data_IF_386355369312
#
_entry.id   IF_386355369312
#
_cell.length_a   1.000
_cell.length_b   1.000
_cell.length_c   1.000
_cell.angle_alpha   90.00
_cell.angle_beta   90.00
_cell.angle_gamma   90.00
#
_symmetry.space_group_name_H-M   'P 1'
#
loop_
_entity.id
_entity.type
_entity.pdbx_description
1 polymer ?
#
# COMPACT_ATOMS: atom_id res chain seq x y z
N UNK A 1 1.95 10.48 15.53
CA UNK A 1 2.80 11.00 14.78
C UNK A 1 4.12 11.74 15.68
N UNK A 2 5.32 11.83 15.04
CA UNK A 2 6.07 12.52 15.92
C UNK A 2 6.25 14.46 15.03
N UNK A 3 7.61 14.52 15.41
CA UNK A 3 7.82 16.45 14.89
C UNK A 3 7.95 16.63 13.17
N UNK A 4 7.99 15.32 12.52
CA UNK A 4 8.48 15.47 11.52
C UNK A 4 7.11 14.87 10.49
N UNK A 5 6.26 14.21 11.24
CA UNK A 5 5.29 13.87 10.80
C UNK A 5 4.60 12.61 10.14
N UNK A 6 5.80 11.44 10.64
CA UNK A 6 6.05 10.12 10.90
C UNK A 6 5.50 9.73 11.93
N UNK A 7 4.84 8.35 11.55
CA UNK A 7 4.16 7.37 12.81
C UNK A 7 5.62 6.95 13.73
N UNK A 8 5.24 7.50 15.01
CA UNK A 8 6.09 7.03 16.15
C UNK A 8 6.71 5.72 16.33
N UNK A 9 8.16 5.74 16.55
CA UNK A 9 8.87 4.80 16.20
C UNK A 9 8.42 3.42 17.29
N UNK A 10 9.18 2.32 17.24
CA UNK A 10 8.32 1.20 18.33
C UNK A 10 9.59 1.41 19.95
N UNK A 11 10.11 2.83 20.02
CA UNK A 11 10.83 2.74 21.24
C UNK A 11 9.72 3.72 22.05
N UNK A 12 9.36 5.07 20.94
CA UNK A 12 8.75 5.78 21.62
C UNK A 12 7.13 5.34 21.87
N UNK A 13 6.32 4.48 21.07
CA UNK A 13 5.18 3.79 21.39
C UNK A 13 5.49 3.34 22.80
N UNK A 14 6.29 2.23 23.09
CA UNK A 14 6.55 1.14 23.78
C UNK A 14 6.29 2.28 25.08
N UNK A 15 7.39 3.46 25.23
CA UNK A 15 7.69 4.24 26.21
C UNK A 15 5.98 5.16 26.22
N UNK A 16 4.84 5.06 25.86
CA UNK A 16 3.65 6.16 25.47
C UNK A 16 2.98 4.60 26.11
N UNK A 17 2.84 3.46 25.91
CA UNK A 17 2.18 2.36 26.50
C UNK A 17 2.56 2.67 28.28
N UNK A 18 3.89 2.71 28.53
CA UNK A 18 3.66 2.79 29.94
C UNK A 18 3.29 3.74 30.96
N UNK A 19 2.81 4.82 30.06
CA UNK A 19 1.91 5.74 30.60
C UNK A 19 0.49 5.06 31.05
N UNK A 20 0.09 4.46 29.38
CA UNK A 20 -1.61 4.01 29.64
C UNK A 20 -1.72 2.60 30.29
N UNK A 21 -0.61 1.73 30.78
CA UNK A 21 -0.28 0.56 31.62
C UNK A 21 -1.10 0.91 33.07
N UNK A 22 -1.80 0.25 33.67
CA UNK A 22 -2.55 0.48 35.08
C UNK A 22 -3.43 1.78 34.67
N UNK A 23 -4.09 2.25 33.67
CA UNK A 23 -5.44 3.05 33.76
C UNK A 23 -6.35 2.28 33.73
N UNK A 24 -7.49 2.96 34.28
CA UNK A 24 -8.62 1.91 34.36
C UNK A 24 -9.88 2.56 33.19
N UNK A 25 -10.83 2.62 32.52
CA UNK A 25 -11.77 3.19 31.53
C UNK A 25 -12.12 4.40 32.46
N UNK A 26 -12.13 4.44 33.98
CA UNK A 26 -13.42 5.10 34.42
C UNK A 26 -12.14 6.22 34.47
N UNK A 27 -11.11 6.26 34.52
CA UNK A 27 -9.79 7.63 34.34
C UNK A 27 -9.56 8.08 32.95
N UNK A 28 -10.19 7.47 31.89
CA UNK A 28 -9.99 7.86 30.92
C UNK A 28 -11.63 8.35 30.64
N UNK A 29 -12.42 7.86 31.33
CA UNK A 29 -13.99 8.70 31.20
C UNK A 29 -13.73 10.18 31.63
N UNK A 30 -13.20 10.21 32.88
CA UNK A 30 -12.74 11.43 33.37
C UNK A 30 -12.38 12.41 32.93
N UNK A 31 -11.19 12.28 32.00
CA UNK A 31 -10.23 12.86 31.17
C UNK A 31 -11.03 13.40 30.20
N UNK A 32 -12.23 12.38 29.53
CA UNK A 32 -13.32 13.19 27.97
C UNK A 32 -13.86 13.86 29.06
N UNK A 33 -14.79 13.51 29.89
CA UNK A 33 -15.22 14.80 30.55
C UNK A 33 -15.37 15.80 30.85
N UNK A 34 -13.41 16.43 30.30
CA UNK A 34 -13.18 17.81 30.27
C UNK A 34 -12.65 18.04 32.37
N UNK A 35 -12.72 17.48 32.78
CA UNK A 35 -11.99 17.49 34.49
C UNK A 35 -10.44 17.66 34.19
N UNK A 36 -9.93 17.27 33.08
CA UNK A 36 -8.62 18.25 33.20
C UNK A 36 -7.43 17.93 31.91
N UNK A 37 -8.78 18.27 31.20
CA UNK A 37 -8.20 18.82 29.91
C UNK A 37 -7.33 20.40 29.76
N UNK A 38 -6.18 20.16 29.38
CA UNK A 38 -5.54 21.43 29.04
C UNK A 38 -5.96 21.74 27.99
N UNK A 39 -6.76 23.10 27.86
CA UNK A 39 -7.30 24.00 26.48
C UNK A 39 -6.38 24.36 25.47
N UNK A 40 -5.34 24.53 26.49
CA UNK A 40 -4.35 25.50 25.93
C UNK A 40 -3.23 24.41 24.64
N UNK A 41 -3.35 23.34 24.65
CA UNK A 41 -3.04 22.25 24.05
C UNK A 41 -3.38 21.88 23.02
N UNK A 42 -4.75 22.45 23.09
CA UNK A 42 -5.93 21.58 21.85
C UNK A 42 -6.16 23.01 20.89
N UNK A 43 -5.40 22.77 19.52
CA UNK A 43 -5.42 23.34 18.18
C UNK A 43 -6.77 22.80 17.78
N UNK A 44 -7.48 23.94 17.01
CA UNK A 44 -8.42 23.59 15.93
C UNK A 44 -7.80 23.93 14.38
N UNK A 45 -7.78 22.69 13.20
CA UNK A 45 -6.94 22.92 12.48
C UNK A 45 -7.79 24.09 11.32
N UNK A 46 -7.33 24.94 10.94
CA UNK A 46 -8.38 25.41 9.96
C UNK A 46 -7.77 25.60 8.90
N UNK A 47 -8.78 26.81 7.92
CA UNK A 47 -8.57 26.86 6.40
C UNK A 47 -7.45 27.11 5.85
N UNK A 48 -5.94 27.11 6.97
CA UNK A 48 -5.16 27.75 6.42
C UNK A 48 -4.32 26.43 6.38
N UNK A 49 -4.13 25.57 6.94
CA UNK A 49 -3.72 24.45 6.67
C UNK A 49 -3.76 23.53 6.17
N UNK A 50 -5.35 23.73 5.63
CA UNK A 50 -5.67 22.65 4.35
C UNK A 50 -5.26 23.16 3.51
N UNK A 51 -5.21 24.52 3.33
CA UNK A 51 -5.08 24.80 1.72
C UNK A 51 -3.88 24.90 1.62
N UNK A 52 -2.60 24.97 2.80
CA UNK A 52 -1.06 24.42 2.67
C UNK A 52 -0.94 22.87 2.03
N UNK A 53 -1.87 22.39 2.79
CA UNK A 53 -2.14 20.71 2.03
C UNK A 53 -2.10 20.33 1.26
N UNK A 54 -3.64 21.18 0.38
CA UNK A 54 -3.89 21.25 -0.79
C UNK A 54 -2.76 21.95 -1.94
N UNK A 55 -2.16 22.57 -1.29
CA UNK A 55 -1.08 23.34 -2.70
C UNK A 55 -0.41 22.61 -2.26
N UNK A 56 0.79 21.95 -1.49
CA UNK A 56 1.76 20.67 -1.62
C UNK A 56 1.21 19.19 -1.80
N UNK A 57 -0.26 19.04 -2.31
CA UNK A 57 -0.52 17.85 -2.78
C UNK A 57 -0.58 18.25 -4.54
N UNK A 58 -1.32 19.53 -4.77
CA UNK A 58 -1.14 20.14 -6.16
C UNK A 58 0.03 20.32 -6.71
N UNK A 59 1.25 20.76 -6.10
CA UNK A 59 2.38 20.65 -6.32
C UNK A 59 2.91 19.32 -7.36
N UNK A 60 2.54 17.99 -6.58
CA UNK A 60 2.71 16.66 -7.37
C UNK A 60 2.03 16.54 -8.22
N UNK A 61 1.58 17.73 -8.95
CA UNK A 61 0.65 16.99 -10.25
C UNK A 61 1.29 16.98 -11.00
N UNK A 62 1.50 15.85 -12.17
CA UNK A 62 2.21 15.55 -13.45
C UNK A 62 1.49 15.40 -14.72
N UNK A 63 0.13 15.58 -15.07
CA UNK A 63 -0.13 15.49 -16.22
C UNK A 63 -1.68 16.25 -15.80
N UNK A 64 -2.01 17.74 -16.83
CA UNK A 64 -2.87 18.21 -16.40
C UNK A 64 -3.75 18.38 -17.55
N UNK A 65 -3.36 17.76 -18.91
CA UNK A 65 -4.54 18.02 -20.02
C UNK A 65 -5.81 17.80 -19.68
N UNK A 66 -6.88 18.15 -20.22
CA UNK A 66 -8.13 18.11 -20.29
C UNK A 66 -8.41 16.60 -20.67
N UNK A 67 -9.23 15.89 -20.25
CA UNK A 67 -9.56 14.27 -20.15
C UNK A 67 -10.71 14.18 -20.11
N UNK A 68 -11.64 13.25 -20.82
CA UNK A 68 -12.92 12.60 -20.66
C UNK A 68 -13.01 11.42 -19.52
N UNK A 69 -11.94 11.14 -18.86
CA UNK A 69 -12.48 10.35 -18.17
C UNK A 69 -13.26 10.50 -16.96
N UNK A 70 -14.39 9.12 -16.98
CA UNK A 70 -15.43 8.88 -15.80
C UNK A 70 -14.51 8.51 -14.87
N UNK A 71 -15.19 9.07 -13.61
CA UNK A 71 -14.67 8.08 -12.52
C UNK A 71 -16.11 8.24 -11.72
N UNK A 72 -16.17 6.87 -10.61
CA UNK A 72 -16.32 6.70 -9.75
C UNK A 72 -16.01 6.47 -8.88
N UNK A 73 -16.08 7.30 -7.20
CA UNK A 73 -15.12 7.39 -6.43
C UNK A 73 -16.30 7.41 -5.30
N UNK A 74 -15.92 6.45 -3.83
CA UNK A 74 -16.13 5.85 -2.85
C UNK A 74 -14.89 6.10 -1.82
N UNK A 75 -15.30 7.56 -0.48
CA UNK A 75 -14.50 7.20 0.77
C UNK A 75 -14.73 6.40 1.30
N UNK A 76 -15.72 5.12 1.11
CA UNK A 76 -15.87 4.47 2.57
C UNK A 76 -16.25 4.78 3.83
N UNK A 77 -16.72 5.80 3.58
CA UNK A 77 -17.86 6.86 4.58
C UNK A 77 -16.44 7.74 6.04
N UNK A 78 -15.15 7.65 4.78
CA UNK A 78 -13.90 8.13 5.81
C UNK A 78 -13.56 9.67 4.91
N UNK A 79 -12.51 9.68 6.05
CA UNK A 79 -12.25 11.43 5.68
C UNK A 79 -11.65 11.73 4.38
N UNK A 80 -11.46 11.13 3.45
CA UNK A 80 -10.53 10.98 1.77
C UNK A 80 -12.30 12.38 0.84
N UNK A 81 -13.63 11.95 1.47
CA UNK A 81 -14.64 12.59 0.31
C UNK A 81 -14.20 13.81 0.05
N UNK A 82 -14.18 15.20 1.29
CA UNK A 82 -13.82 16.57 0.40
C UNK A 82 -12.56 16.73 -0.30
N UNK A 83 -11.04 16.15 0.32
CA UNK A 83 -9.72 16.63 -0.14
C UNK A 83 -9.55 15.72 -1.40
N UNK A 84 -10.12 14.74 -1.47
CA UNK A 84 -9.87 13.59 -3.01
C UNK A 84 -11.08 14.34 -4.04
N UNK A 85 -12.20 15.03 -3.42
CA UNK A 85 -12.78 15.03 -4.83
C UNK A 85 -12.33 16.80 -5.21
N UNK A 86 -11.70 18.01 -3.88
CA UNK A 86 -11.03 18.77 -4.46
C UNK A 86 -10.02 18.87 -5.10
N UNK A 87 -8.73 17.73 -5.10
CA UNK A 87 -8.11 17.46 -6.10
C UNK A 87 -8.55 16.50 -7.79
N UNK A 88 -9.68 16.33 -7.49
CA UNK A 88 -10.26 15.88 -9.17
C UNK A 88 -11.21 16.68 -9.28
N UNK A 89 -11.50 17.68 -8.66
CA UNK A 89 -12.44 19.08 -9.25
C UNK A 89 -12.31 19.16 -10.75
N UNK A 90 -11.20 18.46 -11.52
CA UNK A 90 -11.14 19.00 -13.22
C UNK A 90 -11.90 17.49 -13.59
N UNK A 91 -11.91 16.42 -13.17
CA UNK A 91 -12.94 15.38 -13.79
C UNK A 91 -13.61 15.07 -13.35
N UNK A 92 -14.37 14.13 -14.09
CA UNK A 92 -15.75 14.04 -14.17
C UNK A 92 -15.80 12.59 -13.13
N UNK A 93 -16.39 13.24 -11.78
CA UNK A 93 -16.00 11.99 -10.67
C UNK A 93 -18.01 12.44 -10.25
N UNK A 94 -18.83 10.96 -10.42
CA UNK A 94 -19.17 10.44 -9.42
C UNK A 94 -19.23 10.04 -8.10
N UNK A 95 -19.66 10.52 -7.20
CA UNK A 95 -19.95 9.94 -6.00
C UNK A 95 -21.01 9.12 -5.61
N UNK A 96 -20.34 7.52 -5.19
CA UNK A 96 -21.46 6.73 -4.48
C UNK A 96 -21.90 7.42 -3.04
N UNK A 97 -23.13 7.62 -3.32
CA UNK A 97 -23.88 8.72 -2.60
C UNK A 97 -24.04 7.74 -0.86
N UNK A 98 -24.44 6.44 -1.20
CA UNK A 98 -24.40 6.01 0.29
C UNK A 98 -23.06 5.55 1.34
N UNK A 99 -22.05 6.16 0.74
CA UNK A 99 -21.20 6.12 1.15
C UNK A 99 -20.38 7.39 1.21
N UNK A 100 -20.58 8.41 1.42
CA UNK A 100 -20.25 9.63 0.94
C UNK A 100 -20.02 10.40 2.48
N UNK A 101 -21.10 9.97 3.25
CA UNK A 101 -21.06 10.35 4.96
C UNK A 101 -20.58 9.93 5.43
N UNK A 102 -20.05 10.37 6.20
CA UNK A 102 -19.58 9.50 7.91
C UNK A 102 -20.54 8.76 8.47
N UNK A 103 -20.08 7.29 8.28
CA UNK A 103 -21.13 6.36 9.17
C UNK A 103 -19.95 5.37 10.11
N UNK A 104 -20.05 5.40 11.39
CA UNK A 104 -19.44 5.12 12.70
C UNK A 104 -19.59 3.42 12.25
N UNK A 105 -20.62 3.18 11.77
CA UNK A 105 -20.76 1.62 12.02
C UNK A 105 -20.95 0.95 10.89
N UNK A 106 -20.45 1.83 9.53
CA UNK A 106 -20.05 1.24 8.50
C UNK A 106 -21.16 0.29 7.80
N UNK A 107 -22.34 0.56 7.64
CA UNK A 107 -23.02 0.09 7.50
C UNK A 107 -23.83 -0.64 6.16
N UNK A 108 -22.82 -0.17 5.17
CA UNK A 108 -22.78 -0.32 3.43
C UNK A 108 -22.00 -1.32 3.24
N UNK A 109 -20.82 -1.47 4.53
CA UNK A 109 -19.64 -2.49 3.92
C UNK A 109 -19.29 -3.44 5.13
N UNK A 110 -18.93 -4.72 4.97
CA UNK A 110 -18.15 -5.45 5.91
C UNK A 110 -16.84 -4.92 6.67
N UNK A 111 -16.28 -4.76 5.81
CA UNK A 111 -15.06 -3.88 5.93
C UNK A 111 -14.44 -2.78 5.25
N UNK A 112 -14.11 -1.79 5.73
CA UNK A 112 -14.15 -0.51 5.24
C UNK A 112 -12.33 -0.02 4.41
N UNK A 113 -11.93 -1.68 3.42
CA UNK A 113 -10.97 -1.67 3.01
C UNK A 113 -10.81 -1.69 1.65
N UNK A 114 -10.50 -0.41 0.78
CA UNK A 114 -10.67 -0.76 -0.64
C UNK A 114 -9.56 -2.16 -1.50
N UNK A 115 -8.85 -2.90 -0.54
CA UNK A 115 -8.63 -4.06 -0.93
C UNK A 115 -9.72 -4.92 -1.29
N UNK A 116 -10.62 -5.05 -0.94
CA UNK A 116 -11.51 -6.07 -0.43
C UNK A 116 -12.54 -5.83 -1.57
N UNK A 117 -12.96 -6.60 -2.58
CA UNK A 117 -13.53 -6.46 -3.63
C UNK A 117 -15.06 -6.09 -2.88
N UNK A 118 -15.65 -6.40 -2.09
CA UNK A 118 -16.98 -5.83 -1.24
C UNK A 118 -16.80 -4.89 -1.07
N UNK A 119 -16.53 -3.90 -0.95
CA UNK A 119 -16.26 -2.82 -0.16
C UNK A 119 -16.44 -1.77 -1.35
N UNK A 120 -16.16 -2.32 -2.73
CA UNK A 120 -15.87 -1.67 -3.80
C UNK A 120 -17.54 -2.14 -4.50
N UNK A 121 -18.49 -2.75 -4.22
CA UNK A 121 -19.62 -3.03 -5.13
C UNK A 121 -20.30 -2.25 -5.50
N UNK A 122 -20.84 -1.19 -4.47
CA UNK A 122 -21.47 -0.54 -5.02
C UNK A 122 -20.83 0.60 -6.06
N UNK A 123 -19.64 1.26 -5.63
CA UNK A 123 -18.96 1.33 -6.61
C UNK A 123 -18.83 0.55 -8.69
N UNK A 124 -18.83 -0.31 -8.48
CA UNK A 124 -18.51 -1.13 -9.61
C UNK A 124 -20.33 -1.20 -10.21
N UNK A 125 -21.29 -0.99 -9.08
CA UNK A 125 -22.59 -0.79 -9.76
C UNK A 125 -23.14 0.00 -10.65
N UNK A 126 -22.55 1.34 -9.78
CA UNK A 126 -22.67 2.80 -9.95
C UNK A 126 -21.98 2.95 -11.47
N UNK A 127 -20.31 2.49 -11.27
CA UNK A 127 -19.80 2.87 -12.63
C UNK A 127 -19.93 1.56 -14.43
N UNK A 128 -20.95 0.82 -14.06
CA UNK A 128 -21.45 -0.12 -14.75
C UNK A 128 -22.76 0.76 -15.45
N UNK A 129 -23.58 1.32 -14.58
CA UNK A 129 -24.87 2.37 -14.74
C UNK A 129 -24.22 3.38 -15.13
N UNK A 130 -23.13 4.19 -15.09
CA UNK A 130 -22.82 5.49 -16.00
C UNK A 130 -22.02 5.39 -17.20
N UNK A 131 -20.89 3.87 -17.20
CA UNK A 131 -19.97 3.80 -18.29
C UNK A 131 -18.89 4.20 -17.93
N UNK A 132 -18.13 4.81 -16.37
CA UNK A 132 -17.03 5.06 -16.12
C UNK A 132 -15.84 4.49 -16.27
N UNK A 133 -14.77 5.07 -16.69
CA UNK A 133 -13.48 4.63 -17.34
C UNK A 133 -12.99 3.88 -15.86
N UNK A 134 -13.22 3.91 -14.62
CA UNK A 134 -12.46 3.53 -13.20
C UNK A 134 -13.12 3.94 -12.18
N UNK A 135 -13.05 3.07 -11.59
CA UNK A 135 -13.46 2.77 -9.90
C UNK A 135 -12.60 3.64 -9.01
N UNK A 136 -12.29 4.36 -8.18
CA UNK A 136 -11.60 4.80 -6.46
C UNK A 136 -11.62 4.85 -5.74
N UNK A 137 -11.30 3.83 -4.99
CA UNK A 137 -12.10 3.88 -3.35
C UNK A 137 -11.13 4.17 -2.50
N UNK A 138 -11.25 4.96 -1.33
CA UNK A 138 -10.15 5.25 -0.14
C UNK A 138 -10.74 4.90 1.28
N UNK A 139 -10.11 4.59 1.61
CA UNK A 139 -10.07 3.22 3.38
C UNK A 139 -10.38 4.74 4.09
N UNK A 140 -11.12 4.73 5.37
CA UNK A 140 -11.54 5.86 6.07
C UNK A 140 -10.98 6.90 6.79
N UNK A 141 -9.66 6.62 7.03
CA UNK A 141 -8.54 7.44 7.25
C UNK A 141 -7.54 8.21 5.76
N UNK A 142 -8.14 7.49 4.47
CA UNK A 142 -7.41 8.05 3.48
C UNK A 142 -5.66 8.02 3.16
N UNK A 143 -5.90 6.80 3.81
CA UNK A 143 -4.33 6.23 3.23
C UNK A 143 -3.36 5.62 2.52
N UNK A 144 -4.81 4.63 1.50
CA UNK A 144 -4.85 3.52 1.16
C UNK A 144 -5.79 3.77 -0.57
N UNK A 145 -5.57 3.34 -1.28
CA UNK A 145 -6.15 3.79 -2.67
C UNK A 145 -6.76 2.20 -3.05
N UNK A 146 -7.84 1.79 -3.30
CA UNK A 146 -8.09 0.87 -4.27
C UNK A 146 -8.77 1.20 -5.55
N UNK A 147 -8.55 0.93 -6.99
CA UNK A 147 -8.79 0.84 -7.92
C UNK A 147 -9.64 -0.13 -8.93
N UNK A 148 -10.77 -0.09 -9.41
CA UNK A 148 -11.12 -0.84 -10.32
C UNK A 148 -11.11 -0.18 -11.96
N UNK A 149 -10.61 -1.11 -13.05
CA UNK A 149 -10.47 -0.65 -14.24
C UNK A 149 -11.62 -1.79 -15.29
N UNK A 150 -12.22 -0.84 -16.22
CA UNK A 150 -13.42 -1.20 -17.26
C UNK A 150 -12.39 -1.70 -17.80
N UNK A 151 -12.76 -3.26 -18.36
CA UNK A 151 -12.36 -3.91 -19.11
C UNK A 151 -13.26 -3.78 -20.86
N UNK A 152 -12.96 -4.61 -21.35
CA UNK A 152 -13.04 -4.58 -22.95
C UNK A 152 -14.68 -5.15 -23.18
N UNK A 153 -15.22 -5.58 -21.78
CA UNK A 153 -16.58 -6.26 -21.82
C UNK A 153 -17.55 -5.80 -21.20
N UNK A 154 -16.67 -4.13 -20.52
CA UNK A 154 -17.59 -3.85 -19.27
C UNK A 154 -17.47 -3.96 -18.18
N UNK A 155 -16.48 -5.10 -17.89
CA UNK A 155 -16.52 -5.28 -16.23
C UNK A 155 -15.60 -4.54 -15.41
N UNK A 156 -15.44 -5.09 -14.18
CA UNK A 156 -14.17 -3.75 -13.90
C UNK A 156 -13.64 -4.96 -12.80
N UNK A 157 -12.41 -4.98 -13.30
CA UNK A 157 -11.18 -5.77 -13.02
C UNK A 157 -10.61 -5.01 -11.54
N UNK A 158 -10.42 -5.55 -10.29
CA UNK A 158 -9.94 -5.26 -9.35
C UNK A 158 -8.27 -5.21 -9.20
N UNK A 159 -7.33 -4.36 -9.38
CA UNK A 159 -5.72 -3.73 -9.06
C UNK A 159 -5.72 -4.22 -7.96
N UNK A 160 -4.06 -4.85 -8.27
CA UNK A 160 -3.63 -4.91 -6.48
C UNK A 160 -3.01 -3.95 -6.17
N UNK A 161 -2.33 -3.82 -5.03
CA UNK A 161 -1.77 -3.26 -4.75
C UNK A 161 -0.25 -2.71 -5.64
N UNK A 162 0.24 -3.81 -5.83
CA UNK A 162 1.67 -4.14 -6.18
C UNK A 162 1.33 -3.75 -7.76
N UNK A 163 0.18 -4.23 -8.54
CA UNK A 163 -0.37 -3.66 -9.85
C UNK A 163 -0.39 -2.11 -10.12
N UNK A 164 -1.00 -1.61 -9.16
CA UNK A 164 -1.15 0.00 -9.26
C UNK A 164 -0.04 0.38 -8.62
N UNK A 165 0.79 0.22 -8.19
CA UNK A 165 1.65 0.38 -7.96
C UNK A 165 3.18 0.67 -8.81
N UNK A 166 2.86 -0.90 -9.64
CA UNK A 166 3.93 -0.46 -10.59
C UNK A 166 3.57 0.76 -12.07
N UNK A 167 2.10 0.47 -12.01
CA UNK A 167 1.63 1.60 -12.92
C UNK A 167 2.07 2.94 -12.40
N UNK A 168 2.06 3.20 -11.07
CA UNK A 168 2.21 4.55 -10.95
C UNK A 168 3.64 4.80 -10.70
N UNK A 169 4.44 4.00 -10.61
CA UNK A 169 6.03 4.20 -10.37
C UNK A 169 6.28 4.00 -11.89
N UNK A 170 5.71 3.71 -13.30
CA UNK A 170 6.59 3.83 -14.66
C UNK A 170 5.59 5.39 -14.92
N UNK A 171 4.18 5.21 -14.41
CA UNK A 171 4.04 7.21 -14.57
C UNK A 171 4.54 7.77 -14.70
N UNK A 172 4.80 7.78 -13.08
CA UNK A 172 5.95 8.82 -12.14
C UNK A 172 7.48 9.21 -13.19
N UNK A 173 7.73 8.02 -13.38
CA UNK A 173 9.10 7.97 -13.61
C UNK A 173 8.93 8.55 -15.23
N UNK A 174 8.21 8.13 -16.12
CA UNK A 174 7.96 8.66 -17.39
C UNK A 174 7.96 10.15 -17.30
N UNK A 175 6.57 11.04 -16.59
CA UNK A 175 6.62 12.22 -16.20
C UNK A 175 7.60 13.14 -15.91
N UNK A 176 7.92 12.76 -14.84
CA UNK A 176 9.76 13.29 -14.36
C UNK A 176 11.31 12.89 -14.63
N UNK A 177 11.13 12.30 -16.07
CA UNK A 177 11.85 11.47 -16.58
C UNK A 177 13.39 12.04 -16.99
N UNK A 178 13.57 13.77 -17.37
CA UNK A 178 14.13 15.08 -17.18
C UNK A 178 14.96 15.44 -15.92
N UNK A 179 13.85 15.16 -15.00
CA UNK A 179 14.56 15.55 -13.76
C UNK A 179 15.23 14.52 -12.76
N UNK A 180 15.26 13.14 -12.98
CA UNK A 180 15.88 12.03 -12.68
C UNK A 180 17.28 12.21 -12.81
N UNK A 181 17.90 11.70 -11.15
CA UNK A 181 19.34 11.49 -11.00
C UNK A 181 20.02 10.64 -10.42
N UNK A 182 21.34 10.96 -10.39
CA UNK A 182 21.49 9.41 -9.60
C UNK A 182 21.64 9.49 -7.93
N UNK A 183 20.92 10.29 -7.04
CA UNK A 183 19.90 10.30 -6.11
C UNK A 183 18.94 10.00 -6.11
N UNK A 184 18.14 9.79 -7.35
CA UNK A 184 16.70 9.64 -7.23
C UNK A 184 16.18 7.99 -6.68
N UNK A 185 15.83 7.88 -5.63
CA UNK A 185 15.18 6.60 -5.05
C UNK A 185 14.12 6.37 -5.18
N UNK A 186 13.27 4.89 -4.98
CA UNK A 186 12.57 4.56 -5.11
C UNK A 186 12.60 3.60 -3.68
N UNK A 187 11.50 3.86 -2.73
CA UNK A 187 11.70 2.96 -1.51
C UNK A 187 10.24 2.11 -1.60
N UNK A 188 10.46 0.44 -1.03
CA UNK A 188 9.47 -0.36 -1.22
C UNK A 188 9.83 -1.55 0.44
N UNK A 189 8.64 -1.71 0.53
CA UNK A 189 8.48 -3.22 1.65
C UNK A 189 9.48 -4.42 1.45
N UNK A 190 10.39 -5.20 2.04
CA UNK A 190 10.32 -6.38 1.44
C UNK A 190 9.45 -7.42 0.91
N UNK A 191 8.45 -7.00 1.43
CA UNK A 191 7.12 -7.74 0.71
C UNK A 191 6.53 -7.16 -0.29
N UNK A 192 6.86 -6.06 -1.08
CA UNK A 192 6.03 -5.20 -1.88
C UNK A 192 6.68 -6.06 -3.10
N UNK A 193 6.21 -6.42 -4.53
CA UNK A 193 6.46 -7.01 -5.57
C UNK A 193 7.76 -6.17 -6.32
N UNK A 194 8.83 -6.77 -6.56
CA UNK A 194 10.24 -6.28 -7.16
C UNK A 194 9.82 -5.28 -8.69
N UNK A 195 8.30 -5.83 -9.56
CA UNK A 195 7.99 -5.06 -10.74
C UNK A 195 8.58 -3.88 -10.63
N UNK A 196 7.62 -2.99 -9.37
CA UNK A 196 8.15 -1.65 -9.80
C UNK A 196 9.35 -1.37 -9.50
N UNK A 197 10.29 -2.00 -9.04
CA UNK A 197 11.93 -1.27 -8.47
C UNK A 197 12.41 -2.13 -9.96
N UNK A 198 12.13 -3.24 -10.54
CA UNK A 198 12.39 -3.41 -12.16
C UNK A 198 11.81 -2.03 -13.05
N UNK A 199 11.16 -1.56 -12.83
CA UNK A 199 10.68 -0.57 -13.40
C UNK A 199 11.68 0.34 -13.09
N UNK A 200 11.87 0.92 -12.07
CA UNK A 200 12.87 1.53 -11.37
C UNK A 200 14.37 1.81 -11.91
N UNK A 201 14.65 0.68 -11.98
CA UNK A 201 15.99 0.21 -11.79
C UNK A 201 16.33 0.66 -13.47
N UNK A 202 15.24 0.36 -14.29
CA UNK A 202 16.03 1.09 -15.56
C UNK A 202 15.83 2.16 -15.72
N UNK A 203 15.21 2.89 -15.17
CA UNK A 203 15.26 4.47 -15.08
C UNK A 203 16.61 4.88 -14.33
N UNK A 204 17.31 4.07 -14.03
CA UNK A 204 18.54 4.58 -13.33
C UNK A 204 18.26 4.34 -11.26
N UNK A 205 17.37 4.18 -10.98
CA UNK A 205 17.00 4.80 -9.88
C UNK A 205 17.73 4.31 -9.01
N UNK A 206 17.84 4.79 -7.61
CA UNK A 206 18.09 3.91 -6.35
C UNK A 206 17.07 2.71 -5.95
N UNK A 207 17.02 1.65 -5.45
CA UNK A 207 16.04 1.29 -4.72
C UNK A 207 16.25 0.52 -3.25
N UNK A 208 15.65 1.16 -2.48
CA UNK A 208 15.50 0.88 -0.84
C UNK A 208 14.74 0.36 -0.54
N UNK A 209 14.94 -0.74 0.23
CA UNK A 209 13.92 -1.54 0.92
C UNK A 209 13.51 -1.46 2.24
N UNK A 210 12.58 -1.65 2.81
CA UNK A 210 12.15 -1.26 4.44
C UNK A 210 11.67 -2.85 5.39
N UNK A 211 11.32 -2.76 6.15
CA UNK A 211 10.54 -3.18 6.66
C UNK A 211 9.18 -2.79 6.26
N UNK A 212 7.83 -3.79 6.55
CA UNK A 212 6.39 -3.63 6.50
C UNK A 212 6.20 -2.55 7.49
N UNK A 213 5.76 -1.85 6.71
CA UNK A 213 4.91 -0.29 7.37
C UNK A 213 5.39 0.95 7.12
N UNK A 214 4.80 1.98 6.54
CA UNK A 214 4.86 2.86 6.00
C UNK A 214 5.68 4.14 6.94
N UNK A 215 6.09 3.89 8.19
CA UNK A 215 7.18 5.10 8.81
C UNK A 215 8.43 4.47 8.62
N UNK A 216 8.65 3.63 8.20
CA UNK A 216 9.90 2.95 7.86
C UNK A 216 10.38 3.90 6.43
N UNK A 217 9.41 3.74 5.38
CA UNK A 217 9.22 4.90 4.51
C UNK A 217 9.61 6.45 4.71
N UNK A 218 9.00 6.37 5.56
CA UNK A 218 8.73 7.88 6.08
C UNK A 218 10.49 8.27 6.67
N UNK A 219 10.73 7.75 7.76
CA UNK A 219 11.61 8.05 8.05
C UNK A 219 12.69 7.38 7.41
N UNK A 220 13.00 6.61 5.50
CA UNK A 220 13.91 7.11 4.60
C UNK A 220 13.83 8.22 4.34
N UNK A 221 12.58 8.94 3.99
CA UNK A 221 12.87 10.56 3.48
C UNK A 221 13.31 11.39 4.52
N UNK A 222 13.20 11.25 6.02
CA UNK A 222 13.69 11.86 7.03
C UNK A 222 15.16 11.62 7.00
N UNK A 223 15.72 10.50 6.86
CA UNK A 223 17.31 10.23 6.70
C UNK A 223 18.02 11.12 5.03
N UNK A 224 17.02 10.86 3.78
CA UNK A 224 17.21 11.17 2.59
C UNK A 224 17.95 12.92 2.79
N UNK A 225 16.84 13.56 3.67
CA UNK A 225 16.77 14.93 3.94
C UNK A 225 18.13 15.26 4.36
N UNK A 226 18.49 14.99 5.37
CA UNK A 226 19.38 15.03 6.56
C UNK A 226 20.83 15.05 6.19
N UNK A 227 20.43 13.85 5.57
CA UNK A 227 21.95 13.43 4.76
C UNK A 227 22.33 13.97 3.23
N UNK A 228 20.97 14.33 2.48
CA UNK A 228 21.46 14.69 1.07
C UNK A 228 21.71 13.50 -0.23
N UNK A 229 21.84 12.51 0.29
CA UNK A 229 22.90 11.48 -0.41
C UNK A 229 22.04 10.94 -1.03
N UNK A 230 20.59 10.64 -1.12
CA UNK A 230 19.86 9.94 -2.22
C UNK A 230 18.47 11.37 -2.13
N UNK A 231 17.32 11.20 -2.80
CA UNK A 231 16.58 12.43 -2.99
C UNK A 231 15.13 11.13 -3.07
N UNK A 232 13.95 10.78 -2.42
CA UNK A 232 12.88 10.43 -2.81
C UNK A 232 11.92 10.70 -3.24
N UNK A 233 11.61 9.52 -4.59
CA UNK A 233 10.67 10.21 -5.74
C UNK A 233 9.13 8.92 -5.27
N UNK A 234 9.71 8.05 -5.10
CA UNK A 234 7.97 7.46 -5.05
C UNK A 234 8.95 6.50 -3.84
N UNK A 235 7.45 5.86 -3.05
CA UNK A 235 7.44 4.95 -2.50
C UNK A 235 5.94 4.21 -1.92
N UNK A 236 5.57 3.02 -1.64
CA UNK A 236 4.36 2.14 -1.83
C UNK A 236 4.41 1.02 -1.05
N UNK A 237 3.68 0.48 -0.96
CA UNK A 237 3.20 -0.97 0.03
C UNK A 237 2.25 -2.02 -1.49
N UNK A 238 2.45 -2.88 -1.16
CA UNK A 238 1.70 -4.03 -1.76
C UNK A 238 0.06 -3.73 -0.97
N UNK A 239 -0.17 -3.31 0.09
CA UNK A 239 -1.34 -2.71 0.75
C UNK A 239 -2.04 -1.23 0.48
N UNK A 240 -1.94 -1.60 -0.81
CA UNK A 240 -2.31 -0.11 -1.44
C UNK A 240 -2.02 1.21 -1.12
N UNK A 241 -0.83 1.15 -0.24
CA UNK A 241 -0.40 2.48 0.38
C UNK A 241 0.66 3.22 -0.55
N UNK A 242 0.61 4.26 -0.86
CA UNK A 242 1.31 4.95 -1.82
C UNK A 242 1.88 6.83 -1.48
N UNK A 243 2.88 6.60 -1.83
CA UNK A 243 3.75 8.24 -1.66
C UNK A 243 4.31 8.55 -2.68
N UNK A 244 3.86 9.98 -3.23
CA UNK A 244 4.73 10.75 -4.34
C UNK A 244 5.33 12.71 -3.61
N UNK A 245 6.46 12.31 -3.48
CA UNK A 245 7.04 13.44 -3.47
C UNK A 245 7.35 13.34 -1.31
N UNK A 246 7.63 14.53 -1.28
CA UNK A 246 7.81 14.57 0.62
C UNK A 246 7.10 15.94 1.34
N UNK A 247 6.05 15.61 0.74
CA UNK A 247 4.89 16.11 1.61
C UNK A 247 4.61 16.25 2.60
N UNK A 248 4.75 14.79 2.82
CA UNK A 248 3.75 13.88 3.98
C UNK A 248 4.95 12.94 4.09
N UNK A 249 5.10 12.41 5.65
CA UNK A 249 5.87 11.16 6.44
C UNK A 249 5.19 10.05 6.21
N UNK A 250 4.20 9.78 5.40
CA UNK A 250 2.98 8.68 5.72
C UNK A 250 1.85 8.53 4.15
N UNK A 251 1.55 7.27 4.03
CA UNK A 251 0.84 6.93 2.60
C UNK A 251 -0.04 8.18 3.04
N UNK A 252 -0.64 8.51 1.69
CA UNK A 252 -1.42 10.09 1.41
C UNK A 252 -2.30 9.71 0.11
N UNK A 253 -3.40 9.09 0.22
CA UNK A 253 -4.46 8.58 -0.62
C UNK A 253 -4.89 10.13 -1.41
N UNK A 254 -5.00 11.38 -0.66
CA UNK A 254 -5.50 12.26 -1.62
C UNK A 254 -4.28 12.76 -2.67
N UNK A 255 -3.16 12.90 -2.52
CA UNK A 255 -2.24 12.23 -4.03
C UNK A 255 -2.06 11.33 -4.64
N UNK A 256 -1.83 10.31 -4.03
CA UNK A 256 -1.94 9.24 -4.79
C UNK A 256 -3.48 9.20 -5.87
N UNK A 257 -4.77 9.08 -5.19
CA UNK A 257 -5.72 9.30 -5.91
C UNK A 257 -5.83 10.03 -6.81
N UNK A 258 -5.30 11.33 -6.92
CA UNK A 258 -5.35 12.50 -8.29
C UNK A 258 -4.12 11.68 -9.09
N UNK A 259 -2.75 11.49 -9.06
CA UNK A 259 -2.39 10.68 -9.79
C UNK A 259 -2.33 9.39 -10.63
N UNK A 260 -3.10 8.98 -9.75
CA UNK A 260 -3.96 7.23 -10.32
C UNK A 260 -4.68 7.95 -11.27
N UNK A 261 -5.67 9.19 -11.12
CA UNK A 261 -6.92 9.74 -12.08
C UNK A 261 -6.04 10.31 -12.93
N UNK A 262 -5.01 10.97 -12.76
CA UNK A 262 -3.98 11.48 -13.98
C UNK A 262 -3.11 10.68 -14.92
N UNK A 263 -2.73 9.80 -14.29
CA UNK A 263 -2.42 8.52 -15.12
C UNK A 263 -3.52 7.28 -15.80
N UNK A 264 -4.87 7.90 -14.97
CA UNK A 264 -5.35 7.39 -16.65
C UNK A 264 -6.01 7.78 -17.61
N UNK A 265 -6.18 9.14 -16.50
CA UNK A 265 -6.34 10.30 -18.49
C UNK A 265 -5.14 10.24 -19.46
N UNK A 266 -3.90 9.85 -18.96
CA UNK A 266 -2.60 10.09 -19.93
C UNK A 266 -2.66 8.75 -20.44
N UNK A 267 -2.83 7.56 -20.20
CA UNK A 267 -3.29 6.20 -20.87
C UNK A 267 -4.55 6.41 -21.79
N UNK A 268 -5.88 7.24 -21.30
CA UNK A 268 -6.41 7.52 -22.24
C UNK A 268 -6.22 8.07 -23.16
N UNK A 269 -5.65 9.19 -23.26
CA UNK A 269 -5.20 10.09 -24.12
C UNK A 269 -4.50 9.52 -25.20
N UNK A 270 -4.08 7.96 -25.12
CA UNK A 270 -3.18 7.73 -25.80
C UNK A 270 -4.08 6.45 -26.58
N UNK A 271 -5.51 6.70 -26.27
CA UNK A 271 -6.78 4.96 -26.53
C UNK A 271 -6.22 3.96 -25.74
N UNK A 272 -5.34 4.36 -24.83
CA UNK A 272 -5.40 2.70 -23.27
C UNK A 272 -6.04 2.92 -22.44
N UNK A 273 -6.42 1.70 -21.91
CA UNK A 273 -7.36 1.66 -20.82
C UNK A 273 -5.43 1.75 -19.77
N UNK A 274 -5.49 1.55 -18.05
CA UNK A 274 -4.61 1.05 -17.42
C UNK A 274 -4.61 -0.53 -17.29
N UNK A 275 -5.21 -1.35 -17.56
CA UNK A 275 -5.29 -2.40 -18.39
C UNK A 275 -4.60 -2.97 -19.59
N UNK A 276 -4.50 -1.96 -20.19
CA UNK A 276 -3.62 -1.94 -21.18
C UNK A 276 -1.90 -1.49 -21.16
N UNK A 277 -2.26 -0.79 -20.07
CA UNK A 277 -1.00 0.32 -19.61
C UNK A 277 0.24 -1.33 -18.83
N UNK A 278 -0.82 -1.85 -18.24
CA UNK A 278 -0.44 -2.74 -17.38
C UNK A 278 0.27 -3.82 -18.01
N UNK A 279 -0.51 -4.77 -18.71
CA UNK A 279 -0.51 -5.36 -20.29
C UNK A 279 1.08 -4.89 -20.75
N UNK A 280 1.02 -3.33 -20.89
CA UNK A 280 2.61 -2.93 -21.51
C UNK A 280 3.79 -3.26 -20.72
N UNK A 281 3.70 -3.04 -19.73
CA UNK A 281 4.72 -3.58 -18.63
C UNK A 281 4.95 -4.68 -18.11
N UNK A 282 3.81 -5.87 -18.25
CA UNK A 282 4.47 -7.12 -18.63
C UNK A 282 4.80 -7.48 -19.33
N UNK A 283 4.89 -6.88 -20.52
CA UNK A 283 5.08 -7.38 -21.84
C UNK A 283 7.28 -6.96 -21.92
N UNK A 284 6.95 -6.08 -21.11
CA UNK A 284 8.74 -5.85 -20.96
C UNK A 284 9.43 -6.33 -20.03
N UNK A 285 8.75 -6.70 -18.90
CA UNK A 285 9.78 -6.89 -17.62
C UNK A 285 9.26 -8.24 -17.38
N UNK A 286 8.43 -9.02 -18.23
CA UNK A 286 7.52 -10.22 -17.58
C UNK A 286 6.30 -10.26 -16.57
N UNK A 287 5.93 -11.42 -16.60
CA UNK A 287 4.59 -11.50 -15.56
C UNK A 287 5.09 -11.77 -14.45
N UNK A 288 4.35 -10.44 -13.16
CA UNK A 288 5.07 -10.78 -11.87
C UNK A 288 3.30 -11.39 -11.33
N UNK A 289 3.14 -12.23 -10.76
CA UNK A 289 1.94 -12.91 -9.90
C UNK A 289 1.81 -13.01 -8.56
N UNK A 290 1.66 -11.49 -7.93
CA UNK A 290 1.55 -11.45 -6.44
C UNK A 290 0.51 -12.17 -5.58
N UNK A 291 0.61 -12.40 -4.41
CA UNK A 291 -0.78 -13.20 -3.77
C UNK A 291 0.02 -13.16 -2.52
N UNK A 292 -1.40 -13.18 -1.56
CA UNK A 292 -0.72 -13.29 0.08
C UNK A 292 -2.33 -14.15 0.62
N UNK A 293 -1.73 -15.10 1.13
CA UNK A 293 -2.08 -15.61 2.29
C UNK A 293 -2.04 -15.56 3.31
N UNK A 294 -3.59 -15.85 4.34
CA UNK A 294 -3.52 -15.23 6.10
C UNK A 294 -4.12 -16.29 6.59
N UNK A 295 -3.56 -16.93 7.24
CA UNK A 295 -3.83 -18.17 8.15
C UNK A 295 -4.13 -17.58 9.55
N UNK A 296 -5.37 -17.60 9.87
CA UNK A 296 -5.77 -17.22 11.75
C UNK A 296 -5.76 -18.79 12.35
N UNK A 297 -4.61 -18.77 13.42
CA UNK A 297 -4.93 -19.68 13.97
C UNK A 297 -4.60 -19.13 15.30
N UNK A 298 -6.15 -19.96 15.88
CA UNK A 298 -7.08 -18.86 16.99
C UNK A 298 -5.86 -19.43 17.91
N UNK A 299 -6.37 -18.79 19.31
CA UNK A 299 -6.34 -19.24 21.04
C UNK A 299 -4.67 -19.28 21.15
N UNK A 300 -4.68 -19.72 22.44
CA UNK A 300 -3.05 -20.03 23.15
C UNK A 300 -2.56 -20.67 22.47
N UNK A 301 -2.81 -21.81 22.13
CA UNK A 301 -1.98 -22.68 21.16
C UNK A 301 -1.74 -22.52 19.70
N UNK A 302 -2.50 -21.78 19.42
CA UNK A 302 -2.19 -20.76 17.90
C UNK A 302 -0.98 -20.09 17.66
N UNK A 303 -0.88 -19.52 19.08
CA UNK A 303 -0.33 -18.33 19.06
C UNK A 303 1.48 -19.16 19.28
N UNK A 304 1.62 -20.57 20.09
CA UNK A 304 2.87 -21.33 20.65
C UNK A 304 2.73 -22.35 18.91
N UNK A 305 1.94 -22.39 18.40
CA UNK A 305 1.89 -23.47 16.93
C UNK A 305 2.70 -22.10 15.38
N UNK A 306 1.97 -21.05 15.76
CA UNK A 306 2.91 -20.22 14.71
C UNK A 306 4.62 -19.92 15.00
N UNK A 307 5.05 -19.87 16.31
CA UNK A 307 6.15 -20.09 16.62
C UNK A 307 7.05 -21.35 16.24
N UNK A 308 6.50 -22.46 16.55
CA UNK A 308 6.71 -23.63 16.18
C UNK A 308 7.17 -23.89 14.58
N UNK A 309 6.13 -23.33 13.44
CA UNK A 309 5.68 -22.98 12.70
C UNK A 309 7.04 -22.04 11.70
N UNK A 310 7.14 -20.96 12.39
CA UNK A 310 8.57 -20.49 12.76
C UNK A 310 10.04 -20.92 12.52
N UNK A 311 10.37 -21.41 13.33
CA UNK A 311 11.38 -22.48 13.92
C UNK A 311 11.18 -23.52 12.68
N UNK A 312 9.99 -24.47 12.16
CA UNK A 312 10.44 -25.00 11.60
C UNK A 312 10.69 -24.85 9.98
N UNK A 313 10.12 -23.29 9.12
CA UNK A 313 10.71 -22.75 8.13
C UNK A 313 11.63 -22.38 8.19
N UNK A 314 12.87 -22.08 9.39
CA UNK A 314 13.90 -21.74 9.62
C UNK A 314 14.84 -22.82 9.23
N UNK A 315 14.85 -23.98 10.16
CA UNK A 315 15.37 -25.35 9.76
C UNK A 315 15.25 -25.50 8.50
N UNK A 316 14.24 -25.82 7.68
CA UNK A 316 14.34 -26.54 6.34
C UNK A 316 15.09 -25.10 4.99
N UNK A 317 15.26 -24.09 5.52
CA UNK A 317 16.01 -22.72 4.58
C UNK A 317 15.71 -23.47 3.53
N UNK A 318 17.27 -23.22 3.02
CA UNK A 318 16.45 -23.43 1.32
C UNK A 318 16.26 -24.56 1.31
N UNK A 319 16.13 -26.07 1.71
CA UNK A 319 15.38 -27.22 1.59
C UNK A 319 14.05 -27.15 1.40
N UNK A 320 13.27 -25.83 1.73
CA UNK A 320 12.02 -25.93 1.84
C UNK A 320 11.55 -26.16 0.34
N UNK A 321 12.28 -25.60 -0.86
CA UNK A 321 11.76 -25.91 -2.53
C UNK A 321 12.84 -25.86 -2.74
N UNK A 322 12.46 -26.52 -4.14
CA UNK A 322 13.57 -26.82 -4.95
C UNK A 322 14.12 -25.67 -6.19
N UNK A 323 15.31 -25.10 -6.15
CA UNK A 323 15.07 -23.82 -6.87
C UNK A 323 15.81 -22.57 -6.06
N UNK A 324 15.74 -22.65 -4.74
CA UNK A 324 15.94 -21.58 -3.73
C UNK A 324 16.99 -21.15 -3.78
N UNK A 325 17.66 -19.70 -3.97
CA UNK A 325 18.62 -19.68 -4.21
C UNK A 325 19.18 -18.86 -2.70
N UNK A 326 18.57 -18.41 -2.17
CA UNK A 326 18.76 -17.79 -1.18
C UNK A 326 17.78 -17.51 0.00
N UNK A 327 18.09 -17.85 1.72
CA UNK A 327 16.72 -17.47 2.55
C UNK A 327 17.28 -16.11 3.09
N UNK A 328 16.77 -15.14 3.38
CA UNK A 328 16.93 -14.32 4.45
C UNK A 328 16.31 -13.68 5.58
N UNK A 329 16.77 -14.45 6.66
CA UNK A 329 16.10 -13.83 8.05
C UNK A 329 16.26 -12.73 8.30
N UNK A 330 15.29 -11.92 8.91
CA UNK A 330 15.49 -10.31 9.34
C UNK A 330 15.15 -10.68 10.96
N UNK A 331 15.34 -11.55 11.22
CA UNK A 331 15.23 -11.83 12.65
C UNK A 331 16.51 -11.48 13.67
N UNK A 332 17.27 -11.47 13.06
CA UNK A 332 18.93 -11.03 13.49
C UNK A 332 19.26 -9.54 12.91
N UNK A 333 18.27 -8.76 12.20
CA UNK A 333 19.05 -7.61 11.84
C UNK A 333 19.02 -7.90 10.72
N UNK A 334 18.85 -6.88 9.18
CA UNK A 334 19.96 -7.21 7.63
C UNK A 334 19.76 -5.42 7.34
N UNK A 335 20.92 -5.59 6.47
CA UNK A 335 20.87 -4.45 5.50
C UNK A 335 20.78 -3.31 6.09
N UNK A 336 21.33 -2.87 7.80
CA UNK A 336 20.26 -1.77 8.68
C UNK A 336 19.02 -1.77 8.90
N UNK A 337 18.17 -2.63 8.45
CA UNK A 337 16.87 -2.85 9.00
C UNK A 337 16.74 -3.43 10.15
N UNK A 338 15.95 -3.07 11.06
CA UNK A 338 15.71 -3.53 12.74
C UNK A 338 14.88 -5.23 12.12
N UNK A 339 15.43 -5.68 13.63
CA UNK A 339 15.10 -7.06 13.86
C UNK A 339 13.50 -7.09 13.51
N UNK A 340 13.27 -8.09 12.98
CA UNK A 340 11.66 -8.67 12.40
C UNK A 340 11.93 -10.30 12.38
N UNK A 341 10.51 -11.18 13.05
CA UNK A 341 10.20 -11.88 12.50
C UNK A 341 9.76 -12.42 11.40
N UNK A 342 10.81 -11.91 10.19
CA UNK A 342 10.26 -12.25 9.28
C UNK A 342 11.16 -13.13 8.24
N UNK A 343 11.02 -14.48 7.50
CA UNK A 343 11.83 -15.04 6.15
C UNK A 343 11.24 -14.82 5.02
N UNK A 344 12.65 -14.56 3.89
CA UNK A 344 12.31 -14.07 3.12
C UNK A 344 12.95 -15.43 1.84
N UNK A 345 12.48 -16.03 1.15
CA UNK A 345 13.03 -17.15 -0.10
C UNK A 345 12.91 -16.77 -1.06
N UNK A 346 13.96 -16.80 -1.74
CA UNK A 346 14.09 -16.24 -3.14
C UNK A 346 15.13 -17.16 -4.29
N UNK A 347 14.39 -17.05 -5.32
CA UNK A 347 14.43 -17.84 -6.32
C UNK A 347 15.40 -17.86 -7.19
N UNK A 348 16.16 -18.19 -8.14
CA UNK A 348 17.29 -18.38 -8.99
C UNK A 348 16.64 -16.99 -10.69
N UNK A 349 15.17 -17.23 -10.45
CA UNK A 349 14.34 -15.94 -11.34
C UNK A 349 13.80 -14.91 -10.88
N UNK A 350 13.91 -15.03 -9.47
CA UNK A 350 13.60 -13.19 -9.11
C UNK A 350 11.99 -13.67 -8.35
N UNK A 351 11.60 -14.43 -8.41
CA UNK A 351 10.41 -15.25 -7.55
C UNK A 351 10.59 -14.94 -6.14
N UNK A 352 9.78 -14.69 -5.17
CA UNK A 352 10.20 -15.15 -3.80
C UNK A 352 8.90 -15.19 -2.88
N UNK A 353 9.09 -15.41 -1.74
CA UNK A 353 7.77 -16.01 -0.74
C UNK A 353 8.70 -15.35 0.53
N UNK A 354 7.48 -14.78 1.31
CA UNK A 354 7.90 -14.35 2.66
C UNK A 354 6.81 -14.79 3.75
N UNK A 355 7.41 -15.19 4.85
CA UNK A 355 6.44 -15.72 5.82
C UNK A 355 6.72 -14.96 7.32
N UNK A 356 5.55 -14.11 7.56
CA UNK A 356 5.54 -13.29 8.68
C UNK A 356 4.31 -13.59 9.42
N UNK A 357 4.73 -13.65 10.92
CA UNK A 357 3.33 -13.84 11.89
C UNK A 357 2.88 -11.85 12.12
N UNK A 358 1.58 -12.35 12.57
CA UNK A 358 0.99 -10.98 12.68
C UNK A 358 1.80 -10.40 14.19
N UNK A 359 2.59 -9.57 14.42
CA UNK A 359 2.19 -9.25 15.88
C UNK A 359 0.94 -8.56 17.16
N UNK A 360 -0.13 -8.29 16.17
CA UNK A 360 -0.61 -8.20 17.38
C UNK A 360 -2.20 -8.92 17.02
N UNK A 361 -2.43 -9.99 16.53
CA UNK A 361 -3.39 -11.42 16.61
C UNK A 361 -2.67 -12.63 15.75
N UNK A 362 -3.08 -13.86 16.20
CA UNK A 362 -2.48 -15.09 16.38
C UNK A 362 -2.70 -15.35 14.69
N UNK A 363 -1.82 -14.83 13.50
CA UNK A 363 -1.76 -14.88 12.45
C UNK A 363 -0.63 -14.95 11.65
N UNK A 364 -0.70 -16.15 10.92
CA UNK A 364 0.80 -15.99 10.19
C UNK A 364 0.37 -16.12 8.63
N UNK A 365 0.73 -14.40 7.83
CA UNK A 365 1.19 -14.08 6.49
C UNK A 365 2.07 -14.61 5.84
N UNK A 366 1.99 -14.81 4.82
CA UNK A 366 2.74 -15.67 3.36
C UNK A 366 2.44 -14.89 1.96
N UNK A 367 3.56 -14.01 2.06
CA UNK A 367 3.63 -13.36 0.87
C UNK A 367 4.19 -14.48 -0.29
N UNK A 368 3.76 -14.36 -1.93
CA UNK A 368 3.94 -14.20 -2.80
C UNK A 368 4.51 -13.79 -3.96
N UNK A 369 5.65 -13.68 -4.71
CA UNK A 369 5.65 -13.17 -6.00
C UNK A 369 6.21 -14.32 -6.65
N UNK A 370 5.87 -14.40 -8.17
CA UNK A 370 5.72 -15.10 -8.75
C UNK A 370 6.15 -14.85 -9.91
N UNK A 371 7.31 -14.88 -10.64
CA UNK A 371 7.68 -14.08 -12.25
C UNK A 371 8.20 -15.10 -13.05
N UNK A 372 7.19 -15.25 -14.06
CA UNK A 372 7.32 -15.83 -15.28
C UNK A 372 7.30 -14.93 -16.52
N UNK A 373 7.79 -15.39 -17.82
CA UNK A 373 7.37 -15.16 -19.25
C UNK A 373 5.46 -15.30 -19.54
N UNK A 374 4.89 -16.29 -18.61
CA UNK A 374 3.51 -16.43 -18.90
C UNK A 374 2.67 -16.75 -17.56
N UNK A 375 1.76 -15.96 -17.81
CA UNK A 375 0.78 -15.75 -16.77
C UNK A 375 0.35 -17.14 -16.14
N UNK A 376 0.03 -18.40 -17.13
CA UNK A 376 -0.61 -19.39 -17.03
C UNK A 376 0.57 -20.44 -16.02
N UNK A 377 1.96 -20.02 -16.16
CA UNK A 377 3.09 -21.05 -15.82
C UNK A 377 3.14 -20.09 -14.50
N UNK A 378 3.06 -18.86 -14.18
CA UNK A 378 2.86 -18.11 -13.15
C UNK A 378 2.31 -18.79 -11.97
N UNK A 379 0.41 -19.03 -12.36
CA UNK A 379 -0.75 -19.56 -11.62
C UNK A 379 0.02 -20.67 -10.66
N UNK A 380 0.32 -21.36 -12.35
CA UNK A 380 0.54 -22.92 -11.28
C UNK A 380 1.18 -23.16 -10.62
N UNK A 381 2.55 -22.96 -10.53
CA UNK A 381 3.55 -22.10 -9.65
C UNK A 381 3.08 -22.49 -8.45
N UNK A 382 2.54 -21.13 -8.60
CA UNK A 382 1.75 -20.18 -7.32
C UNK A 382 1.18 -21.02 -6.35
N UNK A 383 0.05 -21.84 -7.30
CA UNK A 383 -0.70 -23.13 -6.51
C UNK A 383 -0.06 -24.13 -6.13
N UNK A 384 0.88 -24.65 -6.95
CA UNK A 384 1.73 -25.57 -6.63
C UNK A 384 2.60 -24.90 -4.43
N UNK A 385 2.79 -23.82 -4.69
CA UNK A 385 3.46 -23.11 -3.64
C UNK A 385 2.58 -23.44 -2.30
N UNK A 386 1.64 -22.59 -3.03
CA UNK A 386 0.70 -22.58 -2.09
C UNK A 386 0.14 -23.91 -1.32
N UNK A 387 -0.02 -24.98 -1.90
CA UNK A 387 -0.62 -25.85 -1.06
C UNK A 387 0.53 -26.81 -0.54
N UNK A 388 1.58 -26.47 -0.78
CA UNK A 388 2.77 -26.89 0.18
C UNK A 388 2.60 -26.30 1.60
N UNK A 389 2.86 -24.25 1.14
CA UNK A 389 2.51 -24.00 2.11
C UNK A 389 1.23 -24.59 3.09
N UNK A 390 0.17 -24.61 2.34
CA UNK A 390 -1.03 -25.17 3.34
C UNK A 390 -1.13 -26.08 4.31
N UNK A 391 -0.32 -27.28 3.46
CA UNK A 391 0.30 -28.73 4.33
C UNK A 391 0.93 -28.22 5.28
N UNK A 392 2.24 -27.68 5.09
CA UNK A 392 3.25 -27.48 6.05
C UNK A 392 2.53 -26.61 7.77
N UNK A 393 1.48 -25.78 7.17
CA UNK A 393 0.58 -25.07 7.98
C UNK A 393 -0.62 -25.73 9.13
N UNK A 394 -1.37 -26.40 8.15
CA UNK A 394 -2.34 -27.55 8.48
C UNK A 394 -1.77 -28.60 9.27
N UNK A 395 -0.68 -28.95 9.40
CA UNK A 395 0.14 -30.23 9.59
C UNK A 395 0.48 -30.06 11.57
#
# INVERSE_FOLDING_TARGET
FDETGCQICTEAAAEVLTYIEGKSYSEAAEILEGKTVNADLINEIGDNELDAFYDAVSKQSLYEEKSDLKIVYTPLHGTGNIPVRKMLANFDVTVVKEQELPDGNFSTVRSPNPEEKDALNLAIEKAKEIGADIVLGTDPDCDRVGIAVRDENGDYILFTGNQTGALLVKFVLDMKKSALNKKSTLVKTIVTSELGADIARNYGLNIDETLTGFKYIGDKINQYEKSGEREFVIGYEESYGYLVGTHARDKDGVVSAMLICQMASWYKAQGKSLIDGLNDIYAEYGYYLDFLDSFVLKGKDGAEKIQSLMTEFRSKGISLFDGIKEVVDFSGGIRDLPKENVLKYIWNDGSWLAVRPSGTEPKIKVYYSIVDPSKENAAKRLDTIREKIKNIINA
#
